data_IF_273421543781
#
_entry.id   IF_273421543781
#
_cell.length_a   1.000
_cell.length_b   1.000
_cell.length_c   1.000
_cell.angle_alpha   90.00
_cell.angle_beta   90.00
_cell.angle_gamma   90.00
#
_symmetry.space_group_name_H-M   'P 1'
#
loop_
_entity.id
_entity.type
_entity.pdbx_description
1 polymer ?
#
# COMPACT_ATOMS: atom_id res chain seq x y z
N UNK A 1 -18.92 -5.25 -10.60
CA UNK A 1 -19.34 -4.15 -11.02
C UNK A 1 -19.87 -3.43 -9.47
N UNK A 2 -20.19 -3.54 -8.13
CA UNK A 2 -20.42 -2.52 -7.83
C UNK A 2 -19.21 -1.89 -7.32
N UNK A 3 -17.93 -2.61 -7.33
CA UNK A 3 -16.85 -1.89 -6.81
C UNK A 3 -16.70 -0.82 -8.02
N UNK A 4 -16.64 -0.80 -9.13
CA UNK A 4 -16.63 -0.11 -10.49
C UNK A 4 -17.39 1.30 -10.30
N UNK A 5 -18.57 0.87 -9.99
CA UNK A 5 -19.15 1.89 -10.51
C UNK A 5 -19.15 2.88 -8.98
N UNK A 6 -18.75 2.39 -7.79
CA UNK A 6 -18.49 3.36 -6.80
C UNK A 6 -17.36 3.88 -7.23
N UNK A 7 -15.99 3.67 -7.29
CA UNK A 7 -15.24 4.33 -8.10
C UNK A 7 -15.17 5.26 -9.32
N UNK A 8 -16.34 5.34 -9.60
CA UNK A 8 -16.46 6.44 -10.84
C UNK A 8 -17.54 7.27 -10.63
N UNK A 9 -18.45 7.37 -9.23
CA UNK A 9 -19.11 8.43 -8.47
C UNK A 9 -17.89 9.15 -7.42
N UNK A 10 -17.18 8.77 -6.91
CA UNK A 10 -15.77 9.26 -6.18
C UNK A 10 -14.47 8.74 -6.35
N UNK A 11 -13.57 9.79 -7.24
CA UNK A 11 -12.33 9.30 -7.67
C UNK A 11 -11.63 9.31 -6.63
N UNK A 12 -11.72 10.21 -6.06
CA UNK A 12 -10.92 10.66 -4.76
C UNK A 12 -10.91 9.12 -3.48
N UNK A 13 -11.48 8.16 -3.43
CA UNK A 13 -11.96 6.93 -2.82
C UNK A 13 -10.54 6.44 -2.83
N UNK A 14 -10.38 6.07 -4.42
CA UNK A 14 -9.25 5.03 -4.58
C UNK A 14 -7.95 5.22 -4.15
N UNK A 15 -7.62 7.12 -4.15
CA UNK A 15 -6.72 7.29 -3.27
C UNK A 15 -6.40 7.13 -2.02
N UNK A 16 -7.40 7.01 -1.02
CA UNK A 16 -7.60 6.66 0.39
C UNK A 16 -7.61 5.26 0.69
N UNK A 17 -7.86 4.34 -0.44
CA UNK A 17 -8.15 2.67 -0.17
C UNK A 17 -6.76 2.54 -0.37
N UNK A 18 -5.87 3.32 -1.38
CA UNK A 18 -4.41 2.45 -1.67
C UNK A 18 -3.49 3.06 -0.30
N UNK A 19 -3.74 4.72 0.33
CA UNK A 19 -3.09 5.15 1.15
C UNK A 19 -3.40 3.69 2.79
N UNK A 20 -4.54 3.54 2.96
CA UNK A 20 -4.95 2.71 4.23
C UNK A 20 -4.23 1.23 3.53
N UNK A 21 -3.87 0.67 2.80
CA UNK A 21 -3.49 -0.10 2.28
C UNK A 21 -1.89 -0.41 2.42
N UNK A 22 -1.25 0.83 2.23
CA UNK A 22 0.53 1.26 2.96
C UNK A 22 0.28 1.33 3.94
N UNK A 23 -0.76 2.09 4.60
CA UNK A 23 -0.12 2.19 6.20
C UNK A 23 -0.38 0.54 6.60
N UNK A 24 -1.20 -0.10 6.59
CA UNK A 24 -1.59 -1.62 6.76
C UNK A 24 -0.44 -2.61 6.75
N UNK A 25 0.47 -2.25 5.54
CA UNK A 25 1.94 -2.78 5.41
C UNK A 25 2.83 -2.34 6.15
N UNK A 26 2.99 -1.11 6.18
CA UNK A 26 4.13 -0.78 7.50
C UNK A 26 3.79 -0.98 9.00
N UNK A 27 2.47 -1.08 8.83
CA UNK A 27 2.19 -1.29 10.55
C UNK A 27 2.24 -2.90 10.55
N UNK A 28 2.26 -3.62 9.80
CA UNK A 28 2.52 -4.78 10.00
C UNK A 28 3.58 -5.46 9.84
N UNK A 29 4.66 -4.55 8.97
CA UNK A 29 6.18 -4.98 9.20
C UNK A 29 6.95 -4.23 10.63
N UNK A 30 6.38 -3.11 11.32
CA UNK A 30 6.42 -2.71 12.42
C UNK A 30 6.44 -3.58 13.65
N UNK A 31 5.13 -4.20 13.33
CA UNK A 31 4.64 -4.89 15.28
C UNK A 31 5.82 -6.09 14.72
N UNK A 32 5.85 -6.69 13.01
CA UNK A 32 7.29 -7.69 13.40
C UNK A 32 8.58 -7.50 13.60
N UNK A 33 9.19 -6.78 13.21
CA UNK A 33 10.08 -5.51 13.77
C UNK A 33 10.52 -6.17 15.25
N UNK A 34 9.09 -5.03 16.24
CA UNK A 34 8.93 -5.25 17.35
C UNK A 34 9.23 -6.57 18.26
N UNK A 35 8.75 -7.56 17.73
CA UNK A 35 8.53 -9.13 17.75
C UNK A 35 9.75 -9.74 17.70
N UNK A 36 10.70 -9.44 16.90
CA UNK A 36 12.15 -9.85 16.12
C UNK A 36 12.97 -9.39 16.87
N UNK A 37 13.00 -8.51 18.00
CA UNK A 37 13.56 -7.95 18.42
C UNK A 37 15.27 -7.90 18.05
N UNK A 38 15.23 -6.65 17.56
CA UNK A 38 16.76 -5.88 16.82
C UNK A 38 16.32 -6.18 15.34
N UNK A 39 16.07 -5.25 14.80
CA UNK A 39 15.73 -4.87 13.39
C UNK A 39 16.44 -3.80 12.94
N UNK A 40 16.52 -3.28 13.98
CA UNK A 40 17.07 -1.88 13.92
C UNK A 40 16.46 -0.90 12.88
N UNK A 41 15.00 -1.38 12.49
CA UNK A 41 14.07 -0.25 11.79
C UNK A 41 13.55 0.57 13.06
N UNK A 42 13.52 1.99 13.17
CA UNK A 42 12.61 2.64 13.73
C UNK A 42 11.28 3.29 12.77
N UNK A 43 10.44 3.53 13.43
CA UNK A 43 9.71 4.26 12.82
C UNK A 43 9.56 5.38 12.00
N UNK A 44 10.50 5.99 11.96
CA UNK A 44 10.88 7.62 11.25
C UNK A 44 11.37 6.48 9.75
N UNK A 45 12.06 5.02 9.90
CA UNK A 45 12.12 4.45 8.55
C UNK A 45 10.97 4.47 7.43
N UNK A 46 10.16 4.15 7.53
CA UNK A 46 8.74 4.05 6.95
C UNK A 46 8.29 5.17 6.49
N UNK A 47 8.14 4.97 5.27
CA UNK A 47 7.38 5.66 4.21
C UNK A 47 6.40 5.95 3.07
N UNK A 48 5.14 6.45 3.08
CA UNK A 48 4.65 6.29 1.50
C UNK A 48 4.50 7.50 0.85
N UNK A 49 5.38 7.28 -0.20
CA UNK A 49 5.48 8.33 -1.43
C UNK A 49 4.82 8.06 -2.34
N UNK A 50 3.82 9.46 -2.60
CA UNK A 50 3.39 9.78 -3.52
C UNK A 50 3.78 10.85 -4.96
N UNK A 51 4.14 10.48 -6.28
CA UNK A 51 4.86 10.97 -7.16
C UNK A 51 4.31 10.63 -8.61
N UNK A 52 3.26 12.27 -8.53
CA UNK A 52 2.45 11.98 -9.93
C UNK A 52 3.46 12.77 -11.06
N UNK A 53 3.42 12.38 -12.44
CA UNK A 53 4.06 12.22 -13.40
C UNK A 53 2.87 12.76 -14.73
N UNK A 54 3.24 14.18 -15.02
CA UNK A 54 1.87 14.42 -15.67
C UNK A 54 2.51 14.32 -17.08
N UNK A 55 3.71 13.78 -17.29
CA UNK A 55 3.92 13.60 -19.08
C UNK A 55 3.38 12.37 -19.50
N UNK A 56 3.69 11.50 -18.43
CA UNK A 56 3.28 9.62 -18.16
C UNK A 56 1.91 9.40 -18.04
N UNK A 57 1.23 10.46 -17.47
CA UNK A 57 -0.51 10.87 -16.96
C UNK A 57 -0.40 10.00 -16.01
N UNK A 58 0.78 9.01 -15.37
CA UNK A 58 0.25 8.17 -14.16
C UNK A 58 0.87 8.68 -12.72
N UNK A 59 0.06 8.25 -11.54
CA UNK A 59 0.36 8.27 -9.98
C UNK A 59 1.11 7.34 -9.83
N UNK A 60 2.05 7.42 -8.87
CA UNK A 60 3.04 6.56 -8.42
C UNK A 60 2.93 6.31 -7.14
N UNK A 61 2.04 5.14 -5.73
CA UNK A 61 2.08 5.28 -5.00
C UNK A 61 2.85 4.02 -4.48
N UNK A 62 3.97 4.42 -3.66
CA UNK A 62 5.02 3.19 -2.98
C UNK A 62 5.51 3.30 -1.90
N UNK A 63 5.01 2.16 -1.13
CA UNK A 63 5.18 2.41 0.30
C UNK A 63 6.67 1.13 0.71
N UNK A 64 7.01 1.20 1.81
CA UNK A 64 7.73 0.55 2.64
C UNK A 64 7.39 -0.71 3.31
N UNK A 65 6.87 -1.12 3.47
CA UNK A 65 5.90 -1.82 4.14
C UNK A 65 6.62 -3.23 3.65
N UNK A 66 5.46 -4.00 4.69
CA UNK A 66 5.54 -5.71 4.41
C UNK A 66 6.25 -6.30 2.86
N UNK A 67 5.55 -5.85 1.95
CA UNK A 67 5.62 -5.86 0.64
C UNK A 67 4.72 -7.36 0.75
N UNK A 68 4.09 -7.94 -0.37
CA UNK A 68 3.63 -9.20 -0.79
C UNK A 68 4.63 -10.30 -1.68
N UNK A 69 4.52 -11.55 -0.99
CA UNK A 69 4.93 -12.79 -1.86
C UNK A 69 4.35 -13.25 -3.18
N UNK A 70 4.96 -13.70 -3.60
CA UNK A 70 4.49 -13.91 -5.28
C UNK A 70 2.92 -14.84 -4.98
N UNK A 71 2.61 -15.84 -4.11
CA UNK A 71 1.74 -16.36 -3.46
C UNK A 71 0.26 -15.22 -2.80
N UNK A 72 0.81 -14.13 -2.23
CA UNK A 72 -0.32 -13.34 -1.68
C UNK A 72 -0.26 -12.40 -2.83
N UNK A 73 0.13 -11.83 -4.01
CA UNK A 73 0.23 -11.76 -5.01
C UNK A 73 -1.22 -12.19 -5.32
N UNK A 74 -0.96 -13.70 -5.88
CA UNK A 74 -1.68 -14.22 -6.78
C UNK A 74 -3.16 -14.45 -5.99
N UNK A 75 -3.26 -14.71 -4.46
CA UNK A 75 -4.35 -15.01 -3.86
C UNK A 75 -4.85 -13.73 -3.63
N UNK A 76 -4.01 -12.46 -3.48
CA UNK A 76 -4.86 -11.49 -2.84
C UNK A 76 -5.22 -9.88 -3.93
N UNK A 77 -4.56 -10.35 -5.18
CA UNK A 77 -5.01 -9.32 -6.39
C UNK A 77 -5.26 -9.95 -7.24
N UNK A 78 -5.34 -11.41 -7.35
CA UNK A 78 -5.79 -12.55 -9.08
C UNK A 78 -6.78 -13.12 -8.38
N UNK A 79 -7.71 -12.74 -7.82
CA UNK A 79 -9.26 -12.92 -7.12
C UNK A 79 -9.94 -11.99 -7.28
N UNK A 80 -10.14 -10.66 -7.54
CA UNK A 80 -11.07 -9.14 -7.46
C UNK A 80 -11.89 -9.26 -8.65
#
# INVERSE_FOLDING_TARGET
DLMIHSIYTHREIFLRELISNASDAIDKLYYKALSEENTGLNRDDFVIRIVPDKEKRTLTISDNGCGMTKEELENNLGTI
#
